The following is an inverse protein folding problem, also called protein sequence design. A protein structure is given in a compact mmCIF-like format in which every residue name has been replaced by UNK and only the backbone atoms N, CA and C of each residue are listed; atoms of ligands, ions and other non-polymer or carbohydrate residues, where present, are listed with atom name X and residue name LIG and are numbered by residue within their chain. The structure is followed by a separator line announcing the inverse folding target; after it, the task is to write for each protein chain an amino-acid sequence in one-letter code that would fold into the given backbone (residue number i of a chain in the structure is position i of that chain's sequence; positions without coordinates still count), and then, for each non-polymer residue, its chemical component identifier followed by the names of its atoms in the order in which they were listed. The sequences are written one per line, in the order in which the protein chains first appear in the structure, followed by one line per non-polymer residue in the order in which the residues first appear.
data_IF_836325883147
#
_entry.id   IF_836325883147
#
_cell.length_a   1.000
_cell.length_b   1.000
_cell.length_c   1.000
_cell.angle_alpha   90.00
_cell.angle_beta   90.00
_cell.angle_gamma   90.00
#
_symmetry.space_group_name_H-M   'P 1'
#
loop_
_entity.id
_entity.type
_entity.pdbx_description
1 polymer ?
#
# COMPACT_ATOMS: atom_id res chain seq x y z
N UNK A 1 -25.20 7.73 -0.59
CA UNK A 1 -24.44 6.35 -2.29
C UNK A 1 -23.61 5.52 -2.32
N UNK A 2 -23.51 4.62 -2.26
CA UNK A 2 -22.55 3.01 -2.28
C UNK A 2 -21.83 3.14 -3.30
N UNK A 3 -20.26 3.36 -3.42
CA UNK A 3 -19.09 3.17 -3.88
C UNK A 3 -18.31 1.44 -3.35
N UNK A 4 -18.46 1.06 -4.89
CA UNK A 4 -17.32 -0.20 -4.90
C UNK A 4 -16.04 0.42 -3.83
N UNK A 5 -14.90 0.21 -3.64
CA UNK A 5 -13.78 0.72 -3.37
C UNK A 5 -12.72 0.74 -4.94
N UNK A 6 -12.58 1.63 -5.12
CA UNK A 6 -11.74 2.23 -5.89
C UNK A 6 -10.39 2.96 -5.65
N UNK A 7 -9.26 2.16 -5.90
CA UNK A 7 -7.58 2.53 -5.42
C UNK A 7 -6.99 3.19 -6.97
N UNK A 8 -6.25 4.28 -6.47
CA UNK A 8 -5.44 4.93 -6.98
C UNK A 8 -3.66 4.36 -6.67
N UNK A 9 -3.27 4.11 -7.69
CA UNK A 9 -1.64 3.89 -7.53
C UNK A 9 -0.83 4.99 -7.47
N UNK A 10 -0.78 6.23 -6.72
CA UNK A 10 0.09 7.48 -7.64
C UNK A 10 1.29 7.28 -8.08
N UNK A 11 2.45 5.89 -7.67
CA UNK A 11 3.69 5.84 -8.32
C UNK A 11 3.94 3.94 -7.97
N UNK A 12 3.57 3.51 -9.29
CA UNK A 12 3.58 1.75 -9.41
C UNK A 12 4.72 1.24 -9.41
N UNK A 13 5.99 1.94 -9.56
CA UNK A 13 6.77 2.00 -9.93
C UNK A 13 7.86 2.48 -8.87
N UNK A 14 8.09 2.27 -7.64
CA UNK A 14 9.13 2.85 -6.57
C UNK A 14 10.68 2.24 -6.36
N UNK A 15 11.77 3.04 -6.65
CA UNK A 15 12.82 2.66 -6.73
C UNK A 15 13.47 3.67 -5.16
N UNK A 16 14.58 2.49 -4.52
CA UNK A 16 15.11 3.28 -3.33
C UNK A 16 16.70 2.00 -2.96
N UNK A 17 17.73 2.71 -2.41
CA UNK A 17 18.50 1.94 -2.07
C UNK A 17 18.23 1.36 -0.75
N UNK A 18 19.47 0.24 -0.66
CA UNK A 18 19.35 -0.80 0.37
C UNK A 18 19.68 -0.08 1.85
N UNK A 19 19.28 -0.20 2.67
CA UNK A 19 19.51 0.37 4.42
C UNK A 19 18.82 1.62 4.67
N UNK A 20 17.62 2.33 3.46
CA UNK A 20 16.84 3.68 3.67
C UNK A 20 15.37 2.84 4.07
N UNK A 21 14.42 4.01 4.45
CA UNK A 21 13.49 3.52 4.36
C UNK A 21 12.35 4.65 3.10
N UNK A 22 11.37 3.66 2.77
CA UNK A 22 10.53 3.96 2.13
C UNK A 22 9.18 3.84 2.18
N UNK A 23 8.25 5.17 0.99
CA UNK A 23 6.73 4.69 1.51
C UNK A 23 6.25 4.38 0.40
N UNK A 24 5.68 3.47 0.28
CA UNK A 24 4.23 2.81 -0.61
C UNK A 24 2.99 3.45 0.23
N UNK A 25 2.88 3.75 -1.43
CA UNK A 25 0.69 4.88 -1.01
C UNK A 25 -0.10 4.25 -1.88
N UNK A 26 -1.13 4.10 -1.55
CA UNK A 26 -2.86 4.28 -2.70
C UNK A 26 -3.59 5.56 -1.65
N UNK A 27 -4.31 5.22 -2.34
CA UNK A 27 -5.12 6.55 -2.70
C UNK A 27 -6.41 5.44 -2.86
N UNK A 28 -8.03 5.43 -1.86
CA UNK A 28 -8.84 4.50 -1.90
C UNK A 28 -9.99 5.80 -1.60
N UNK A 29 -10.87 5.41 -2.29
CA UNK A 29 -12.26 5.84 -2.42
C UNK A 29 -13.57 4.88 -2.16
N UNK A 30 -14.58 4.88 -1.04
CA UNK A 30 -15.03 3.74 -0.95
C UNK A 30 -16.44 3.97 -0.18
N UNK A 31 -17.57 3.37 -0.45
CA UNK A 31 -18.72 3.67 0.79
C UNK A 31 -19.63 2.65 0.68
N UNK A 32 -19.73 2.10 1.64
CA UNK A 32 -19.22 2.01 3.43
C UNK A 32 -17.73 2.46 3.75
N UNK A 33 -17.54 2.17 4.54
CA UNK A 33 -16.30 2.43 4.89
C UNK A 33 -15.26 1.19 4.49
N UNK A 34 -14.59 0.97 3.56
CA UNK A 34 -13.22 -0.43 3.17
C UNK A 34 -12.72 -1.25 4.65
N UNK A 35 -12.00 -1.95 4.42
CA UNK A 35 -10.92 -2.71 5.18
C UNK A 35 -10.01 -2.75 4.32
N UNK A 36 -9.14 -1.73 4.71
CA UNK A 36 -7.70 -1.71 4.04
C UNK A 36 -6.70 -2.89 4.57
N UNK A 37 -5.90 -3.08 3.77
CA UNK A 37 -4.65 -3.73 3.87
C UNK A 37 -3.52 -4.18 3.09
N UNK A 38 -2.51 -4.48 3.55
CA UNK A 38 -1.56 -4.57 2.54
C UNK A 38 -1.13 -6.23 2.29
N UNK A 39 -0.79 -6.75 0.95
CA UNK A 39 0.02 -7.78 0.91
C UNK A 39 1.38 -7.85 0.08
N UNK A 40 2.17 -8.74 -0.23
CA UNK A 40 3.05 -9.37 -1.34
C UNK A 40 2.32 -9.68 -2.80
N UNK A 41 2.87 -9.81 -3.20
CA UNK A 41 2.69 -10.39 -4.57
C UNK A 41 2.33 -11.81 -4.68
N UNK A 42 3.18 -12.60 -3.65
CA UNK A 42 3.30 -13.91 -3.57
C UNK A 42 2.31 -14.26 -2.29
N UNK A 43 1.34 -13.40 -2.02
CA UNK A 43 -0.63 -13.52 -1.02
C UNK A 43 -0.05 -13.26 0.11
N UNK A 44 1.15 -13.41 0.86
CA UNK A 44 1.81 -12.96 2.41
C UNK A 44 0.57 -11.63 2.86
N UNK A 45 0.55 -11.77 3.68
CA UNK A 45 -0.43 -10.27 4.53
C UNK A 45 0.35 -9.53 5.15
N UNK A 46 0.75 -8.66 4.85
CA UNK A 46 2.03 -7.41 5.41
C UNK A 46 1.29 -7.42 7.05
N UNK A 47 2.27 -7.42 7.92
CA UNK A 47 1.24 -7.47 9.23
C UNK A 47 2.57 -6.19 9.94
N UNK A 48 1.94 -4.73 10.70
CA UNK A 48 2.23 -4.04 11.38
C UNK A 48 3.27 -4.18 12.22
N UNK A 49 4.61 -4.14 12.15
CA UNK A 49 5.76 -4.11 13.08
C UNK A 49 6.94 -2.88 13.01
N UNK A 50 7.98 -3.53 14.15
CA UNK A 50 8.93 -2.55 14.15
C UNK A 50 9.53 -1.87 12.27
N UNK A 51 9.42 -2.99 11.22
CA UNK A 51 9.83 -2.44 10.08
C UNK A 51 8.99 -1.94 9.03
N UNK A 52 7.36 -2.87 9.62
CA UNK A 52 6.22 -2.15 8.60
C UNK A 52 5.85 -1.53 9.41
N UNK A 53 5.82 -0.16 8.88
CA UNK A 53 4.52 0.79 9.93
C UNK A 53 3.60 1.20 8.46
N UNK A 54 2.25 0.50 8.81
CA UNK A 54 0.98 0.80 8.07
C UNK A 54 0.31 2.08 8.79
N UNK A 55 -0.46 2.96 8.10
CA UNK A 55 -1.30 4.36 8.59
C UNK A 55 -2.22 4.74 7.25
N UNK A 56 -3.11 4.97 7.62
CA UNK A 56 -5.00 5.34 6.66
C UNK A 56 -4.68 6.44 7.12
N UNK A 57 -4.67 7.70 6.25
CA UNK A 57 -5.53 9.48 6.86
C UNK A 57 -6.57 9.45 5.80
N UNK A 58 -7.30 9.63 6.64
CA UNK A 58 -8.97 9.98 6.02
C UNK A 58 -8.58 11.46 5.68
N UNK A 59 -9.15 11.38 4.63
CA UNK A 59 -9.50 12.83 3.96
C UNK A 59 -10.98 13.07 3.58
N UNK A 60 -11.50 12.56 3.43
CA UNK A 60 -12.82 12.83 3.61
C UNK A 60 -14.00 11.24 4.34
N UNK A 61 -15.38 11.32 4.51
CA UNK A 61 -15.97 10.12 4.93
C UNK A 61 -16.05 8.96 3.89
N UNK A 62 -15.54 9.25 2.67
CA UNK A 62 -15.51 8.10 1.72
C UNK A 62 -13.80 8.22 0.84
N UNK A 63 -12.75 8.73 1.15
CA UNK A 63 -11.49 8.73 0.65
C UNK A 63 -10.64 8.54 1.68
N UNK A 64 -9.41 7.98 1.44
CA UNK A 64 -8.43 7.32 2.55
C UNK A 64 -6.95 7.35 1.98
N UNK A 65 -6.10 8.15 2.01
CA UNK A 65 -4.68 7.36 1.74
C UNK A 65 -4.45 6.22 2.98
N UNK A 66 -3.89 5.30 2.48
CA UNK A 66 -3.09 4.04 2.93
C UNK A 66 -1.50 4.38 2.45
N UNK A 67 -0.66 4.27 3.67
CA UNK A 67 0.65 4.07 3.67
C UNK A 67 1.18 3.07 4.11
N UNK A 68 2.02 2.58 3.91
CA UNK A 68 2.93 1.38 3.62
C UNK A 68 4.37 1.65 4.16
N UNK A 69 4.77 2.30 4.85
CA UNK A 69 7.06 2.52 5.28
C UNK A 69 6.97 1.30 5.79
N UNK A 70 8.47 1.17 4.98
CA UNK A 70 9.26 -0.10 4.64
C UNK A 70 10.59 0.35 5.43
N UNK A 71 11.00 -0.17 6.85
CA UNK A 71 12.44 0.25 7.38
C UNK A 71 13.50 -0.19 6.78
N UNK A 72 14.19 0.08 6.91
CA UNK A 72 16.06 -0.46 6.78
C UNK A 72 16.14 -1.29 5.09
N UNK A 73 15.60 -0.58 4.47
CA UNK A 73 15.47 -2.11 2.77
C UNK A 73 16.53 -3.17 2.97
N UNK A 74 16.26 -4.59 2.73
CA UNK A 74 16.70 -5.56 2.41
C UNK A 74 16.54 -5.84 0.94
N UNK A 75 17.71 -6.36 0.27
CA UNK A 75 16.95 -7.41 -0.99
C UNK A 75 15.83 -7.98 -0.90
N UNK A 76 15.51 -8.81 -0.09
CA UNK A 76 14.50 -9.62 0.26
C UNK A 76 12.92 -8.78 0.14
N UNK A 77 12.88 -7.44 0.76
CA UNK A 77 12.03 -6.27 0.65
C UNK A 77 11.63 -6.20 -0.94
N UNK A 78 12.15 -6.55 -2.00
CA UNK A 78 12.04 -6.54 -3.50
C UNK A 78 10.94 -6.78 -4.11
N UNK A 79 9.63 -6.72 -4.40
CA UNK A 79 8.83 -7.11 -5.13
C UNK A 79 8.13 -6.37 -5.20
N UNK A 80 6.86 -7.13 -5.72
CA UNK A 80 5.32 -6.67 -6.18
C UNK A 80 4.95 -6.36 -4.58
N UNK A 81 3.95 -5.11 -4.38
CA UNK A 81 3.00 -5.16 -3.12
C UNK A 81 1.81 -4.69 -3.73
N UNK A 82 0.82 -5.24 -3.29
CA UNK A 82 -0.68 -4.74 -3.38
C UNK A 82 -1.40 -4.33 -2.16
N UNK A 83 -1.99 -3.24 -2.79
CA UNK A 83 -2.75 -2.55 -1.35
C UNK A 83 -4.49 -3.07 -1.67
N UNK A 84 -4.74 -3.26 -0.63
CA UNK A 84 -6.40 -4.46 -1.17
C UNK A 84 -7.14 -3.11 -0.28
N UNK A 85 -8.61 -3.15 -0.69
CA UNK A 85 -9.33 -1.96 0.09
C UNK A 85 -10.60 -3.56 -0.37
N UNK A 86 -11.57 -3.49 0.50
CA UNK A 86 -12.82 -4.34 0.53
C UNK A 86 -14.38 -3.69 1.34
N UNK A 87 -15.25 -4.05 1.00
CA UNK A 87 -16.40 -3.42 1.38
C UNK A 87 -17.88 -4.49 1.17
N UNK A 88 -18.84 -3.81 1.77
CA UNK A 88 -19.95 -5.38 1.19
C UNK A 88 -20.35 -4.72 -0.07
N UNK A 89 -19.84 -3.99 -1.13
CA UNK A 89 -20.23 -3.53 -2.52
C UNK A 89 -19.48 -4.36 -2.72
N UNK A 90 -18.16 -4.26 -2.87
CA UNK A 90 -16.76 -5.32 -3.82
C UNK A 90 -15.46 -4.66 -3.20
N UNK A 91 -14.53 -5.49 -3.87
CA UNK A 91 -12.97 -5.40 -3.49
C UNK A 91 -12.23 -4.51 -4.83
N UNK A 92 -11.12 -3.95 -4.21
CA UNK A 92 -10.54 -3.34 -5.49
C UNK A 92 -8.88 -3.81 -4.95
N UNK A 93 -7.51 -3.86 -5.90
CA UNK A 93 -6.30 -3.70 -5.43
C UNK A 93 -5.57 -2.89 -6.00
N UNK A 94 -4.84 -2.18 -6.02
CA UNK A 94 -3.50 -1.70 -6.56
C UNK A 94 -2.20 -1.97 -6.33
N UNK A 95 -1.09 -2.43 -7.55
CA UNK A 95 -0.19 -3.29 -7.35
C UNK A 95 1.15 -1.34 -7.65
N UNK A 96 2.20 -2.02 -6.89
CA UNK A 96 3.61 -1.21 -6.41
C UNK A 96 4.53 -2.41 -6.58
N UNK A 97 5.39 -1.59 -7.46
CA UNK A 97 6.80 -2.98 -7.76
C UNK A 97 7.84 -1.76 -6.90
N UNK A 98 8.61 -2.23 -5.95
CA UNK A 98 10.05 -2.34 -5.29
C UNK A 98 10.74 -2.56 -5.96
N UNK A 99 11.61 -1.97 -6.03
CA UNK A 99 13.02 -2.00 -7.01
C UNK A 99 14.14 -1.48 -6.39
N UNK A 100 14.96 -2.42 -6.53
CA UNK A 100 16.55 -1.46 -5.43
C UNK A 100 17.01 -0.37 -6.64
N UNK A 101 17.81 0.91 -6.03
CA UNK A 101 18.60 1.42 -6.81
C UNK A 101 19.37 1.75 -6.36
N UNK A 102 20.61 1.82 -7.02
CA UNK A 102 21.60 2.72 -6.43
C UNK A 102 21.75 3.97 -5.93
N UNK A 103 22.69 4.28 -4.32
CA UNK A 103 22.55 5.63 -4.16
C UNK A 103 23.63 6.47 -5.47
N UNK A 104 23.39 7.77 -5.95
CA UNK A 104 24.35 7.85 -6.79
C UNK A 104 25.45 9.66 -5.57
#
# INVERSE_FOLDING_TARGET
MNLHPLIQVPNQLVGAPLGTDVTLICNVEASPKAINYWQRENGEMIISNERYLMNENESSMYAVQMTLVIRKLHKSDMGGYKCISKNSIGDAEGTIRLYETLEL
#
